data_IF_554215188111
#
_entry.id   IF_554215188111
#
_cell.length_a   1.000
_cell.length_b   1.000
_cell.length_c   1.000
_cell.angle_alpha   90.00
_cell.angle_beta   90.00
_cell.angle_gamma   90.00
#
_symmetry.space_group_name_H-M   'P 1'
#
loop_
_entity.id
_entity.type
_entity.pdbx_description
1 polymer ?
#
# COMPACT_ATOMS: atom_id res chain seq x y z
N UNK A 1 -47.44 21.43 38.55
CA UNK A 1 -49.01 20.90 38.82
C UNK A 1 -49.23 21.54 36.92
N UNK A 2 -49.66 20.09 36.47
CA UNK A 2 -50.11 19.53 35.10
C UNK A 2 -49.63 19.74 33.82
N UNK A 3 -48.96 19.12 32.96
CA UNK A 3 -49.31 18.02 32.13
C UNK A 3 -49.35 18.31 30.89
N UNK A 4 -48.93 17.05 29.76
CA UNK A 4 -49.20 17.48 28.37
C UNK A 4 -48.11 16.81 28.08
N UNK A 5 -47.93 15.72 27.13
CA UNK A 5 -48.08 14.56 26.92
C UNK A 5 -48.14 14.98 25.06
N UNK A 6 -47.04 14.16 24.48
CA UNK A 6 -47.41 13.11 23.49
C UNK A 6 -47.18 13.10 22.40
N UNK A 7 -46.32 12.48 21.52
CA UNK A 7 -46.77 12.01 20.35
C UNK A 7 -45.49 11.46 19.67
N UNK A 8 -44.70 9.92 20.06
CA UNK A 8 -44.20 9.51 18.40
C UNK A 8 -44.80 8.94 17.44
N UNK A 9 -44.31 9.42 16.58
CA UNK A 9 -44.85 8.53 15.13
C UNK A 9 -43.57 7.62 14.35
N UNK A 10 -43.79 6.74 14.82
CA UNK A 10 -42.96 5.29 14.12
C UNK A 10 -43.67 5.07 13.03
N UNK A 11 -42.97 5.09 11.96
CA UNK A 11 -43.02 4.05 10.24
C UNK A 11 -41.59 3.83 10.08
N UNK A 12 -42.00 2.31 10.44
CA UNK A 12 -41.91 0.96 9.44
C UNK A 12 -42.21 1.12 8.24
N UNK A 13 -41.56 0.30 7.58
CA UNK A 13 -42.04 -0.90 6.31
C UNK A 13 -41.93 0.08 5.23
N UNK A 14 -40.10 -0.34 4.64
CA UNK A 14 -40.48 -1.05 3.12
C UNK A 14 -39.17 -2.30 2.97
N UNK A 15 -39.20 -3.57 3.29
CA UNK A 15 -39.11 -4.77 2.56
C UNK A 15 -39.34 -4.79 0.93
N UNK A 16 -38.00 -4.64 0.60
CA UNK A 16 -38.62 -4.77 -1.35
C UNK A 16 -38.08 -6.76 -1.49
N UNK A 17 -39.17 -7.48 -2.04
CA UNK A 17 -38.51 -8.72 -2.29
C UNK A 17 -38.54 -8.36 -3.46
N UNK A 18 -37.39 -9.38 -3.98
CA UNK A 18 -36.93 -10.29 -5.53
C UNK A 18 -35.63 -9.74 -6.54
N UNK A 19 -34.96 -10.42 -6.55
CA UNK A 19 -35.00 -11.46 -7.69
C UNK A 19 -33.52 -12.49 -7.78
N UNK A 20 -33.85 -13.34 -7.05
CA UNK A 20 -33.60 -15.00 -7.45
C UNK A 20 -32.88 -15.01 -9.13
N UNK A 21 -31.58 -14.83 -9.03
CA UNK A 21 -31.16 -15.28 -10.41
C UNK A 21 -30.29 -16.41 -10.16
N UNK A 22 -31.03 -17.63 -11.66
CA UNK A 22 -30.40 -18.69 -11.36
C UNK A 22 -28.93 -19.06 -12.48
N UNK A 23 -28.26 -19.79 -11.22
CA UNK A 23 -26.61 -19.21 -12.19
C UNK A 23 -26.39 -20.66 -12.72
N UNK A 24 -26.38 -20.57 -14.44
CA UNK A 24 -26.46 -21.00 -15.45
C UNK A 24 -24.95 -21.76 -14.86
N UNK A 25 -24.75 -23.36 -14.55
CA UNK A 25 -23.64 -23.91 -14.36
C UNK A 25 -23.44 -24.89 -15.70
N UNK A 26 -22.05 -24.15 -16.13
CA UNK A 26 -22.06 -24.83 -17.42
C UNK A 26 -20.62 -26.29 -16.71
N UNK A 27 -21.12 -27.18 -17.32
CA UNK A 27 -21.11 -28.27 -17.05
C UNK A 27 -19.54 -28.14 -17.98
N UNK A 28 -18.02 -28.37 -17.83
CA UNK A 28 -16.67 -28.29 -18.49
C UNK A 28 -16.34 -29.99 -18.19
N UNK A 29 -16.75 -30.63 -18.52
CA UNK A 29 -16.34 -32.27 -18.95
C UNK A 29 -15.20 -32.48 -19.58
N UNK A 30 -14.26 -33.21 -18.95
CA UNK A 30 -12.88 -33.86 -19.59
C UNK A 30 -12.40 -33.44 -21.00
N UNK A 31 -11.22 -33.26 -20.81
CA UNK A 31 -10.06 -33.91 -21.67
C UNK A 31 -8.87 -34.16 -20.90
N UNK A 32 -8.58 -35.67 -20.41
CA UNK A 32 -7.68 -36.13 -20.34
C UNK A 32 -6.51 -36.21 -21.36
N UNK A 33 -5.26 -35.34 -20.72
CA UNK A 33 -4.18 -35.75 -21.71
C UNK A 33 -2.66 -36.02 -21.12
N UNK A 34 -2.52 -37.34 -20.37
CA UNK A 34 -1.05 -37.59 -19.61
C UNK A 34 -0.32 -37.67 -20.90
N UNK A 35 0.74 -37.21 -20.79
CA UNK A 35 1.89 -37.32 -22.10
C UNK A 35 3.63 -36.85 -21.40
N UNK A 36 4.36 -38.15 -20.58
CA UNK A 36 5.75 -38.07 -20.31
C UNK A 36 6.39 -37.55 -20.42
N UNK A 37 7.03 -36.73 -20.01
CA UNK A 37 8.74 -37.00 -19.64
C UNK A 37 9.84 -36.66 -18.90
N UNK A 38 9.81 -37.44 -18.62
CA UNK A 38 11.21 -37.62 -17.35
C UNK A 38 12.39 -37.94 -18.60
N UNK A 39 13.33 -36.64 -18.29
CA UNK A 39 14.69 -36.86 -18.93
C UNK A 39 15.64 -36.51 -17.14
N UNK A 40 15.97 -37.50 -17.04
CA UNK A 40 16.85 -37.35 -15.95
C UNK A 40 18.44 -37.20 -16.93
N UNK A 41 19.21 -36.62 -16.77
CA UNK A 41 20.23 -36.17 -16.62
C UNK A 41 21.27 -35.84 -15.66
N UNK A 42 21.93 -36.82 -15.20
CA UNK A 42 22.29 -37.23 -14.69
C UNK A 42 23.98 -36.22 -15.32
N UNK A 43 25.11 -35.38 -15.00
CA UNK A 43 26.30 -35.67 -14.92
C UNK A 43 26.80 -34.53 -14.67
N UNK A 44 28.06 -35.03 -14.03
CA UNK A 44 28.99 -34.05 -12.85
C UNK A 44 29.69 -33.03 -13.11
N UNK A 45 30.33 -32.49 -12.31
CA UNK A 45 31.28 -31.65 -12.08
C UNK A 45 31.89 -31.40 -13.11
N UNK A 46 31.94 -29.47 -13.39
CA UNK A 46 33.08 -29.13 -14.14
C UNK A 46 33.15 -28.03 -13.41
N UNK A 47 34.06 -27.91 -12.13
CA UNK A 47 34.50 -26.28 -11.65
C UNK A 47 35.30 -25.96 -12.03
N UNK A 48 34.59 -24.80 -13.17
CA UNK A 48 35.02 -23.52 -13.94
C UNK A 48 35.36 -22.51 -13.07
N UNK A 49 36.38 -22.04 -12.74
CA UNK A 49 36.97 -21.20 -12.26
C UNK A 49 37.69 -20.18 -13.22
N UNK A 50 36.47 -19.13 -13.70
CA UNK A 50 36.40 -18.03 -14.08
C UNK A 50 36.79 -16.75 -13.34
N UNK A 51 38.74 -16.89 -13.67
CA UNK A 51 39.29 -15.40 -13.31
C UNK A 51 38.60 -14.42 -13.91
N UNK A 52 37.62 -13.60 -13.37
CA UNK A 52 37.27 -12.21 -13.94
C UNK A 52 38.52 -11.29 -13.70
N UNK A 53 39.10 -10.89 -14.53
CA UNK A 53 39.82 -9.90 -14.65
C UNK A 53 39.04 -8.45 -14.21
N UNK A 54 39.61 -8.30 -13.32
CA UNK A 54 38.61 -6.90 -12.92
C UNK A 54 39.47 -5.98 -14.26
N UNK A 55 38.36 -5.21 -15.09
CA UNK A 55 38.86 -4.50 -15.86
C UNK A 55 38.29 -3.26 -14.88
N UNK A 56 39.37 -2.48 -14.32
CA UNK A 56 39.68 -0.94 -13.99
C UNK A 56 38.97 -0.41 -14.74
N UNK A 57 37.91 0.15 -14.42
CA UNK A 57 37.52 1.24 -15.06
C UNK A 57 37.68 2.40 -15.06
N UNK A 58 38.97 2.93 -15.70
CA UNK A 58 39.72 4.83 -15.74
C UNK A 58 38.74 5.75 -15.37
N UNK A 59 38.47 6.02 -14.33
CA UNK A 59 37.09 6.97 -13.89
C UNK A 59 37.58 8.74 -14.18
N UNK A 60 38.33 8.35 -15.12
CA UNK A 60 39.05 9.62 -15.43
C UNK A 60 38.67 10.88 -16.20
N UNK A 61 36.74 10.37 -16.56
CA UNK A 61 36.40 11.09 -17.91
C UNK A 61 34.53 11.00 -17.35
N UNK A 62 34.30 11.48 -16.20
CA UNK A 62 33.33 11.89 -15.71
C UNK A 62 33.33 13.83 -15.44
N UNK A 63 32.74 14.44 -16.28
CA UNK A 63 32.35 15.79 -16.08
C UNK A 63 32.32 16.05 -14.89
N UNK A 64 32.85 17.06 -14.25
CA UNK A 64 32.75 17.43 -13.11
C UNK A 64 31.49 18.29 -12.80
N UNK A 65 30.21 18.21 -13.84
CA UNK A 65 29.34 18.21 -13.55
C UNK A 65 28.26 17.71 -12.91
N UNK A 66 28.38 16.78 -12.61
CA UNK A 66 27.40 15.75 -11.74
C UNK A 66 28.16 16.22 -9.97
N UNK A 67 29.21 16.36 -9.79
CA UNK A 67 29.86 17.04 -8.32
C UNK A 67 28.99 18.14 -8.01
N UNK A 68 27.76 17.64 -6.73
CA UNK A 68 26.75 17.94 -6.09
C UNK A 68 26.12 18.60 -6.42
N UNK A 69 25.01 18.36 -6.51
CA UNK A 69 23.68 18.71 -6.64
C UNK A 69 23.17 18.59 -4.88
N UNK A 70 23.60 19.51 -4.28
CA UNK A 70 22.93 19.95 -2.75
C UNK A 70 21.39 20.06 -3.33
N UNK A 71 20.44 19.94 -4.18
CA UNK A 71 19.67 19.37 -4.12
C UNK A 71 18.70 18.64 -2.52
N UNK A 72 19.08 18.48 -1.81
CA UNK A 72 18.76 18.19 -0.30
C UNK A 72 17.55 18.98 -0.28
N UNK A 73 16.43 18.95 -0.85
CA UNK A 73 14.75 19.76 -0.30
C UNK A 73 14.84 19.22 1.23
N UNK A 74 15.01 20.10 1.91
CA UNK A 74 14.91 19.88 3.58
C UNK A 74 13.79 19.44 3.53
N UNK A 75 13.14 18.14 3.81
CA UNK A 75 11.85 17.51 4.08
C UNK A 75 11.87 17.89 5.60
N UNK A 76 10.69 18.81 5.73
CA UNK A 76 10.52 18.81 7.52
C UNK A 76 10.43 17.62 7.99
N UNK A 77 10.82 16.85 8.49
CA UNK A 77 10.84 16.13 9.26
C UNK A 77 10.27 16.08 10.68
N UNK A 78 9.92 17.39 10.87
CA UNK A 78 9.04 17.89 12.55
C UNK A 78 7.57 17.48 11.94
N UNK A 79 7.12 16.34 11.82
CA UNK A 79 5.62 16.55 12.51
C UNK A 79 5.10 16.38 13.77
N UNK A 80 5.95 16.86 14.55
CA UNK A 80 5.45 17.27 15.70
C UNK A 80 5.10 15.51 17.03
N UNK A 81 4.77 15.41 17.85
CA UNK A 81 4.31 14.44 18.69
C UNK A 81 3.13 13.78 18.56
N UNK A 82 3.08 12.25 18.70
CA UNK A 82 1.90 11.62 18.33
C UNK A 82 0.88 11.74 19.31
N UNK A 83 -0.12 11.70 18.62
CA UNK A 83 -1.40 12.31 19.54
C UNK A 83 -1.91 12.02 20.54
N UNK A 84 -1.64 10.78 20.93
CA UNK A 84 -2.00 9.94 22.16
C UNK A 84 -3.19 9.18 21.59
N UNK A 85 -3.92 9.38 20.82
CA UNK A 85 -5.28 8.73 20.17
C UNK A 85 -5.11 7.19 19.44
N UNK A 86 -3.90 6.24 20.43
CA UNK A 86 -4.76 4.82 19.55
C UNK A 86 -5.52 4.44 18.97
N UNK A 87 -6.00 3.94 17.38
CA UNK A 87 -6.89 3.90 16.62
C UNK A 87 -6.65 2.68 15.68
N UNK A 88 -6.86 1.76 14.94
CA UNK A 88 -7.06 1.15 13.62
C UNK A 88 -7.97 1.51 12.76
N UNK A 89 -7.16 1.57 11.59
CA UNK A 89 -7.68 2.45 10.34
C UNK A 89 -7.61 1.14 9.05
N UNK A 90 -8.83 0.51 8.97
CA UNK A 90 -8.61 0.01 7.03
C UNK A 90 -8.44 0.82 6.18
N UNK A 91 -7.56 0.87 5.90
CA UNK A 91 -6.19 2.03 4.25
C UNK A 91 -6.45 1.19 3.01
N UNK A 92 -6.77 1.92 2.14
CA UNK A 92 -6.50 1.58 0.74
C UNK A 92 -5.30 2.30 0.10
N UNK A 93 -4.12 1.85 -0.61
CA UNK A 93 -3.30 2.28 -1.50
C UNK A 93 -4.41 3.27 -2.70
N UNK A 94 -3.44 4.81 -3.04
CA UNK A 94 -3.94 5.32 -4.32
C UNK A 94 -2.65 5.27 -4.98
N UNK A 95 -2.59 4.18 -6.46
CA UNK A 95 -1.68 4.84 -6.70
C UNK A 95 -1.35 5.56 -7.78
N UNK A 96 -0.63 6.94 -7.78
CA UNK A 96 -0.48 8.06 -8.16
C UNK A 96 1.01 8.23 -8.71
N UNK A 97 0.97 9.21 -9.64
CA UNK A 97 2.89 8.98 -10.59
C UNK A 97 3.52 10.03 -9.25
N UNK A 98 3.56 10.77 -8.31
CA UNK A 98 4.05 11.13 -7.37
C UNK A 98 4.49 10.67 -6.12
N UNK A 99 5.84 10.49 -5.32
CA UNK A 99 5.92 9.65 -3.89
C UNK A 99 5.10 10.31 -3.07
N UNK A 100 4.25 10.87 -3.67
CA UNK A 100 3.41 11.50 -2.30
C UNK A 100 2.47 11.03 -1.60
N UNK A 101 1.56 11.31 -0.91
CA UNK A 101 0.99 10.88 0.69
C UNK A 101 0.25 9.67 -0.16
N UNK A 102 -0.14 8.24 -0.28
CA UNK A 102 -0.55 7.71 -1.15
C UNK A 102 -1.89 6.90 -0.42
N UNK A 103 -1.96 6.52 1.18
CA UNK A 103 -2.81 5.95 1.55
C UNK A 103 -4.12 6.83 2.62
N UNK A 104 -5.16 6.00 2.21
CA UNK A 104 -6.69 7.13 2.57
C UNK A 104 -7.21 5.61 3.15
N UNK A 105 -8.23 6.16 4.17
CA UNK A 105 -9.41 5.52 4.47
C UNK A 105 -10.24 4.38 3.53
N UNK A 106 -10.32 3.46 4.09
CA UNK A 106 -10.84 2.18 2.99
C UNK A 106 -12.27 3.42 2.88
N UNK A 107 -12.93 3.59 3.89
CA UNK A 107 -14.66 4.09 3.73
C UNK A 107 -14.86 5.16 2.92
N UNK A 108 -13.67 5.88 2.26
CA UNK A 108 -13.45 6.67 1.40
C UNK A 108 -13.39 6.44 -0.11
N UNK A 109 -13.61 5.10 -0.53
CA UNK A 109 -13.59 4.03 -1.98
C UNK A 109 -13.85 5.23 -2.96
N UNK A 110 -15.31 5.51 -2.85
CA UNK A 110 -16.10 5.44 -3.36
C UNK A 110 -16.66 7.16 -3.38
N UNK A 111 -15.91 7.93 -2.90
CA UNK A 111 -16.13 9.49 -2.54
C UNK A 111 -14.79 10.49 -2.69
N UNK A 112 -14.09 10.40 -3.98
CA UNK A 112 -13.22 11.32 -3.89
C UNK A 112 -12.58 12.52 -3.31
N UNK A 113 -13.65 13.50 -3.17
CA UNK A 113 -13.77 14.90 -2.37
C UNK A 113 -13.56 14.31 -0.85
N UNK A 114 -14.15 13.37 -0.37
CA UNK A 114 -13.91 13.50 1.08
C UNK A 114 -12.52 12.23 1.68
N UNK A 115 -12.00 11.77 0.37
CA UNK A 115 -10.43 11.50 1.07
C UNK A 115 -9.87 12.16 1.18
N UNK A 116 -8.61 11.96 2.05
CA UNK A 116 -7.54 12.65 2.60
C UNK A 116 -6.82 11.40 2.65
N UNK A 117 -5.39 11.69 2.06
CA UNK A 117 -4.28 10.81 1.85
C UNK A 117 -3.20 11.31 2.88
N UNK A 118 -2.67 10.08 3.42
CA UNK A 118 -1.57 10.30 4.48
C UNK A 118 -0.62 9.41 4.39
N UNK A 119 0.37 9.85 4.98
CA UNK A 119 1.47 8.66 4.69
C UNK A 119 1.60 7.52 5.87
N UNK A 120 2.16 6.53 6.00
CA UNK A 120 1.73 5.32 6.88
C UNK A 120 3.81 5.14 7.34
N UNK A 121 4.00 5.27 8.41
CA UNK A 121 5.10 5.26 8.88
C UNK A 121 5.54 3.91 10.14
N UNK A 122 6.11 2.61 9.84
CA UNK A 122 6.24 1.79 10.54
C UNK A 122 7.30 2.27 12.12
N UNK A 123 6.02 1.92 13.58
CA UNK A 123 6.75 2.50 14.76
C UNK A 123 8.10 1.80 14.84
N UNK A 124 8.35 0.47 14.37
CA UNK A 124 9.58 -0.27 14.22
C UNK A 124 10.13 -0.74 12.74
N UNK A 125 11.31 -1.36 12.69
CA UNK A 125 12.22 -1.36 11.35
C UNK A 125 11.76 -3.13 11.09
N UNK A 126 11.08 -3.68 12.10
CA UNK A 126 11.09 -5.18 12.01
C UNK A 126 9.36 -5.14 11.58
N UNK A 127 8.32 -4.51 11.36
CA UNK A 127 7.19 -3.96 11.04
C UNK A 127 7.17 -3.95 9.33
N UNK A 128 6.48 -4.34 8.33
CA UNK A 128 6.35 -4.36 7.05
C UNK A 128 6.10 -3.62 6.55
N UNK A 129 7.35 -2.95 5.90
CA UNK A 129 7.42 -1.43 5.12
C UNK A 129 5.56 -1.26 4.00
N UNK A 130 4.34 -1.00 4.36
CA UNK A 130 3.61 -0.62 3.92
C UNK A 130 3.95 0.15 2.29
N UNK A 131 4.47 0.60 1.99
CA UNK A 131 4.88 1.35 0.90
C UNK A 131 5.42 0.48 0.03
N UNK A 132 6.01 -0.72 0.47
CA UNK A 132 7.18 -1.90 -0.18
C UNK A 132 6.01 -2.87 -0.67
N UNK A 133 4.68 -2.76 -0.47
CA UNK A 133 3.69 -3.71 -0.83
C UNK A 133 3.39 -3.29 -2.44
N UNK A 134 3.09 -2.53 -2.67
CA UNK A 134 2.66 -1.99 -4.19
C UNK A 134 3.74 -2.51 -4.93
N UNK A 135 3.27 -3.35 -5.86
CA UNK A 135 4.36 -3.90 -7.13
C UNK A 135 4.39 -3.48 -8.31
N UNK A 136 3.56 -2.73 -8.90
CA UNK A 136 3.07 -1.92 -9.66
C UNK A 136 1.68 -2.77 -10.80
N UNK A 137 1.10 -3.63 -10.49
CA UNK A 137 0.31 -4.99 -10.72
C UNK A 137 -0.65 -5.52 -9.90
N UNK A 138 -0.60 -5.24 -8.52
CA UNK A 138 -1.28 -5.77 -7.50
C UNK A 138 -2.38 -5.08 -6.67
N UNK A 139 -3.07 -4.23 -7.37
CA UNK A 139 -4.20 -3.27 -6.62
C UNK A 139 -5.36 -4.45 -6.81
N UNK A 140 -6.46 -4.38 -5.73
CA UNK A 140 -6.39 -3.43 -4.61
C UNK A 140 -5.59 -3.67 -3.44
N UNK A 141 -4.89 -2.80 -2.84
CA UNK A 141 -3.96 -3.37 -1.84
C UNK A 141 -5.08 -2.10 -0.34
N UNK A 142 -5.06 -3.22 0.20
CA UNK A 142 -5.66 -2.97 1.36
C UNK A 142 -5.68 -3.70 2.61
N UNK A 143 -4.76 -2.64 3.46
CA UNK A 143 -4.60 -3.14 4.66
C UNK A 143 -5.33 -2.60 6.09
N UNK A 144 -5.45 -3.28 7.55
CA UNK A 144 -5.63 -3.08 8.62
C UNK A 144 -4.55 -2.68 9.38
N UNK A 145 -4.35 -1.58 9.85
CA UNK A 145 -3.12 -0.63 10.59
C UNK A 145 -3.92 -0.03 11.77
N UNK A 146 -3.09 -0.57 13.12
CA UNK A 146 -3.82 -0.25 14.58
C UNK A 146 -2.42 0.75 14.74
N UNK A 147 -2.72 2.02 15.10
CA UNK A 147 -1.44 2.81 15.13
C UNK A 147 -2.25 4.53 15.56
N UNK A 148 -1.02 5.58 15.74
CA UNK A 148 -1.60 7.02 16.15
C UNK A 148 -1.19 8.01 14.96
N UNK A 149 -2.01 8.83 15.02
CA UNK A 149 -1.21 10.13 14.14
C UNK A 149 -0.50 10.86 14.40
N UNK A 150 0.54 11.49 14.07
CA UNK A 150 1.10 12.54 14.86
C UNK A 150 0.76 14.07 14.09
N UNK A 151 0.71 15.06 15.47
CA UNK A 151 -0.19 16.41 15.93
C UNK A 151 0.08 17.69 14.42
N UNK A 152 1.08 17.00 13.99
CA UNK A 152 1.31 18.13 12.81
C UNK A 152 1.96 17.27 11.34
N UNK A 153 1.47 18.05 10.26
CA UNK A 153 1.90 17.34 8.93
C UNK A 153 3.03 17.49 8.92
N UNK A 154 3.58 16.64 7.93
CA UNK A 154 5.38 16.64 7.78
C UNK A 154 5.34 15.89 6.76
N UNK A 155 6.93 14.53 6.75
CA UNK A 155 7.06 13.32 6.43
C UNK A 155 7.63 11.60 7.01
N UNK A 156 7.44 10.88 6.37
CA UNK A 156 7.95 9.97 7.44
C UNK A 156 9.52 9.96 7.33
N UNK A 157 9.53 9.27 8.43
CA UNK A 157 11.06 9.29 8.59
C UNK A 157 12.32 8.50 7.42
N UNK A 158 13.15 9.18 7.02
CA UNK A 158 14.34 8.96 6.08
C UNK A 158 13.10 9.09 5.07
N UNK A 159 12.13 9.88 4.63
CA UNK A 159 11.72 10.25 3.59
C UNK A 159 12.46 10.86 2.49
N UNK A 160 12.65 9.82 1.23
CA UNK A 160 13.18 9.91 0.45
C UNK A 160 13.04 10.06 -1.11
N UNK A 161 11.99 11.17 -1.49
CA UNK A 161 10.91 10.74 -2.30
C UNK A 161 11.54 10.55 -3.47
N UNK A 162 11.43 9.81 -4.59
CA UNK A 162 11.48 9.79 -6.05
C UNK A 162 10.90 10.28 -7.25
N UNK A 163 9.66 10.91 -7.50
CA UNK A 163 9.06 11.71 -8.35
C UNK A 163 8.16 12.52 -7.77
N UNK A 164 8.36 13.75 -7.90
CA UNK A 164 7.21 14.84 -7.90
C UNK A 164 7.92 15.78 -6.91
N UNK A 165 7.14 16.84 -6.49
CA UNK A 165 7.41 17.56 -5.17
C UNK A 165 6.06 17.47 -4.58
N UNK A 166 6.25 16.46 -3.56
CA UNK A 166 5.36 15.54 -2.32
C UNK A 166 4.89 17.13 -1.62
N UNK A 167 4.10 17.38 -1.10
CA UNK A 167 3.79 18.31 -0.10
C UNK A 167 3.19 17.60 1.49
N UNK A 168 3.59 18.35 2.28
CA UNK A 168 3.78 17.79 3.60
C UNK A 168 1.71 17.07 3.83
N UNK A 169 1.93 15.58 4.32
CA UNK A 169 0.99 15.48 4.77
C UNK A 169 0.43 14.69 6.33
N UNK A 170 -0.98 14.62 6.41
CA UNK A 170 -0.79 13.49 8.01
C UNK A 170 0.00 12.45 8.07
N UNK A 171 1.12 11.89 9.33
CA UNK A 171 1.70 10.99 9.05
C UNK A 171 0.85 9.55 9.77
N UNK A 172 0.09 8.60 9.86
CA UNK A 172 0.09 7.68 10.69
C UNK A 172 1.57 6.57 10.64
N UNK A 173 1.73 6.90 12.17
CA UNK A 173 2.64 5.82 12.69
C UNK A 173 2.13 4.40 13.11
N UNK A 174 2.27 3.44 12.90
CA UNK A 174 1.49 1.87 12.95
C UNK A 174 2.34 1.27 13.58
N UNK A 175 2.09 0.73 14.58
CA UNK A 175 2.79 -0.29 15.51
C UNK A 175 2.08 -2.39 15.36
N UNK A 176 0.78 -1.85 14.64
CA UNK A 176 0.56 -3.37 13.69
C UNK A 176 0.37 -3.10 12.20
N UNK A 177 0.21 -4.09 11.28
CA UNK A 177 -0.01 -4.00 10.53
C UNK A 177 -0.89 -5.14 10.02
N UNK A 178 -1.99 -5.37 9.32
CA UNK A 178 -2.60 -6.57 8.90
C UNK A 178 -2.92 -6.67 7.54
N UNK A 179 -2.01 -7.17 6.70
CA UNK A 179 -2.62 -7.11 4.83
C UNK A 179 -3.93 -8.08 4.75
N UNK A 180 -4.74 -7.05 4.52
CA UNK A 180 -6.28 -7.94 4.20
C UNK A 180 -6.53 -8.56 2.77
N UNK A 181 -6.09 -7.44 1.43
CA UNK A 181 -5.52 -7.94 0.33
C UNK A 181 -4.06 -7.93 -0.69
N UNK A 182 -3.92 -7.73 -1.45
CA UNK A 182 -3.04 -7.65 -2.35
C UNK A 182 -2.89 -7.76 -3.90
N UNK A 183 -4.41 -7.63 -4.08
CA UNK A 183 -4.98 -7.99 -5.51
C UNK A 183 -5.45 -9.53 -5.46
N UNK A 184 -5.22 -10.17 -6.38
CA UNK A 184 -6.50 -9.93 -7.16
C UNK A 184 -8.06 -10.21 -6.60
N UNK A 185 -8.85 -9.13 -7.20
CA UNK A 185 -10.64 -9.79 -7.34
C UNK A 185 -10.61 -10.20 -8.37
N UNK A 186 -10.82 -11.06 -8.66
CA UNK A 186 -11.52 -11.91 -9.57
C UNK A 186 -13.01 -11.30 -9.60
#
# INVERSE_FOLDING_TARGET
>A
IVVGSDTATNTQAAQSPGRYMPFQMTHYSIIILLIFSICSCVDSTKKTESVVKSQQLDTTFLPDSFAKRDDTASFNINKGNLTGKSLTLDVLFGAISCTCAQWFEAKYSNDADSRKEFFLEPADPSLVNADTLFTGNNLPIRLSVTGQFYSKEGYPKNYRPAKGSPDPARVFRYTKIKIKSLGSSL
#
